data_IF_040370753868
#
_entry.id   IF_040370753868
#
_cell.length_a   1.000
_cell.length_b   1.000
_cell.length_c   1.000
_cell.angle_alpha   90.00
_cell.angle_beta   90.00
_cell.angle_gamma   90.00
#
_symmetry.space_group_name_H-M   'P 1'
#
loop_
_entity.id
_entity.type
_entity.pdbx_description
1 polymer ?
#
# COMPACT_ATOMS: atom_id res chain seq x y z
N UNK A 1 -5.55 0.97 10.19
CA UNK A 1 -3.97 1.11 9.68
C UNK A 1 -3.95 0.50 8.42
N UNK A 2 -3.23 0.41 7.60
CA UNK A 2 -2.85 -0.47 6.14
C UNK A 2 -1.28 -0.84 6.47
N UNK A 3 -1.31 -2.56 6.83
CA UNK A 3 -0.45 -2.78 7.15
C UNK A 3 0.00 -4.49 6.10
N UNK A 4 -0.64 -4.63 4.99
CA UNK A 4 -0.52 -5.08 4.02
C UNK A 4 1.00 -4.99 3.55
N UNK A 5 1.84 -5.93 2.86
CA UNK A 5 2.89 -6.67 2.53
C UNK A 5 4.08 -6.37 3.81
N UNK A 6 3.44 -7.28 4.73
CA UNK A 6 4.25 -7.21 6.16
C UNK A 6 4.72 -5.72 6.64
N UNK A 7 3.80 -5.26 6.59
CA UNK A 7 3.85 -3.86 7.10
C UNK A 7 4.34 -3.12 5.91
N UNK A 8 4.16 -3.00 4.89
CA UNK A 8 5.29 -2.17 3.82
C UNK A 8 6.66 -2.81 3.81
N UNK A 9 7.11 -3.73 4.45
CA UNK A 9 8.31 -4.38 4.53
C UNK A 9 8.96 -4.13 6.05
N UNK A 10 8.10 -3.83 6.88
CA UNK A 10 8.55 -2.88 7.85
C UNK A 10 8.14 -4.24 9.17
N UNK A 11 7.31 -5.43 9.06
CA UNK A 11 6.96 -6.23 10.15
C UNK A 11 5.61 -6.06 10.78
N UNK A 12 4.77 -6.80 9.71
CA UNK A 12 3.34 -6.88 9.80
C UNK A 12 2.63 -6.80 11.70
N UNK A 13 3.68 -8.01 11.85
CA UNK A 13 3.18 -8.65 13.65
C UNK A 13 3.51 -7.68 13.90
N UNK A 14 4.65 -7.05 14.54
CA UNK A 14 5.31 -6.05 15.44
C UNK A 14 4.78 -4.35 15.20
N UNK A 15 3.77 -4.49 14.13
CA UNK A 15 3.59 -3.34 13.60
C UNK A 15 1.86 -3.26 14.58
N UNK A 16 1.63 -4.83 14.23
CA UNK A 16 -0.21 -4.41 14.44
C UNK A 16 -0.15 -4.27 16.07
N UNK A 17 1.02 -4.85 16.92
CA UNK A 17 1.21 -5.14 18.14
C UNK A 17 0.78 -3.47 18.99
N UNK A 18 2.10 -2.88 17.67
CA UNK A 18 2.13 -1.06 18.06
C UNK A 18 0.81 -0.29 17.51
N UNK A 19 0.44 -0.61 17.26
CA UNK A 19 -0.48 0.11 16.86
C UNK A 19 -2.13 -0.13 17.48
N UNK A 20 -2.31 -1.65 17.74
CA UNK A 20 -3.19 -1.72 18.53
C UNK A 20 -3.38 -1.01 19.70
N UNK A 21 -1.66 -0.85 20.28
CA UNK A 21 -1.98 -0.31 21.95
C UNK A 21 -1.53 1.36 21.46
N UNK A 22 -1.50 1.84 20.13
CA UNK A 22 -1.87 3.07 20.04
C UNK A 22 -3.20 4.19 19.89
N UNK A 23 -3.89 2.50 19.71
CA UNK A 23 -5.01 2.95 19.40
C UNK A 23 -6.09 2.46 17.53
N UNK A 24 -5.44 1.84 17.43
CA UNK A 24 -5.66 2.03 16.22
C UNK A 24 -7.23 0.91 16.05
N UNK A 25 -8.38 1.10 15.21
CA UNK A 25 -9.61 0.38 15.24
C UNK A 25 -9.63 -0.61 14.45
N UNK A 26 -9.12 -0.73 12.88
CA UNK A 26 -8.85 -1.39 11.99
C UNK A 26 -7.70 -2.12 11.37
N UNK A 27 -7.49 -3.09 11.02
CA UNK A 27 -6.41 -3.02 10.23
C UNK A 27 -6.72 -3.63 8.46
N UNK A 28 -5.98 -3.40 7.66
CA UNK A 28 -5.84 -3.33 6.42
C UNK A 28 -5.11 -4.23 5.78
N UNK A 29 -5.75 -5.09 4.86
CA UNK A 29 -4.34 -6.60 5.10
C UNK A 29 -4.86 -6.50 3.02
N UNK A 30 -3.97 -6.96 2.21
CA UNK A 30 -3.76 -7.28 0.75
C UNK A 30 -4.65 -8.80 0.49
N UNK A 31 -4.01 -9.68 1.30
CA UNK A 31 -4.63 -11.45 1.26
C UNK A 31 -5.20 -11.88 2.58
N UNK A 32 -5.66 -13.29 2.19
CA UNK A 32 -6.21 -13.89 3.59
C UNK A 32 -4.77 -14.15 4.48
N UNK A 33 -3.63 -14.92 4.17
CA UNK A 33 -2.62 -15.06 4.62
C UNK A 33 -1.65 -13.93 5.39
N UNK A 34 -2.33 -12.74 5.10
CA UNK A 34 -1.40 -12.00 5.69
C UNK A 34 -2.60 -11.26 7.26
N UNK A 35 -3.46 -11.40 6.84
CA UNK A 35 -4.78 -11.38 8.01
C UNK A 35 -4.68 -12.75 8.67
N UNK A 36 -4.34 -13.59 8.32
CA UNK A 36 -4.37 -15.01 9.16
C UNK A 36 -3.20 -15.00 10.42
N UNK A 37 -1.66 -14.11 9.97
CA UNK A 37 -0.84 -14.15 10.70
C UNK A 37 -1.08 -13.27 11.16
N UNK A 38 -1.47 -11.80 10.45
CA UNK A 38 -2.44 -10.84 12.42
C UNK A 38 -2.74 -11.81 13.58
N UNK A 39 -3.98 -12.32 12.82
CA UNK A 39 -4.71 -12.96 13.79
C UNK A 39 -4.35 -14.10 14.92
N UNK A 40 -3.31 -14.58 14.53
CA UNK A 40 -2.49 -15.72 14.97
C UNK A 40 -1.45 -15.03 15.77
N UNK A 41 -0.77 -14.04 15.91
CA UNK A 41 -0.21 -12.85 16.70
C UNK A 41 -0.81 -12.50 17.73
N UNK A 42 -1.77 -12.91 17.36
CA UNK A 42 -3.12 -12.17 18.76
C UNK A 42 -3.74 -10.90 18.73
N UNK A 43 -3.99 -10.33 17.87
CA UNK A 43 -4.72 -8.96 17.43
C UNK A 43 -6.15 -9.54 17.78
N UNK A 44 -6.85 -8.84 17.99
CA UNK A 44 -8.46 -8.69 18.47
C UNK A 44 -9.14 -7.67 17.50
N UNK A 45 -8.32 -6.98 16.79
CA UNK A 45 -8.89 -6.07 15.82
C UNK A 45 -9.55 -6.54 14.56
N UNK A 46 -10.71 -5.44 14.57
CA UNK A 46 -10.92 -5.76 13.00
C UNK A 46 -10.50 -6.28 11.78
N UNK A 47 -10.45 -6.94 10.67
CA UNK A 47 -9.33 -7.02 9.85
C UNK A 47 -9.95 -6.86 8.41
N UNK A 48 -9.65 -6.11 7.87
CA UNK A 48 -10.44 -6.21 6.39
C UNK A 48 -9.41 -6.42 5.04
N UNK A 49 -9.47 -7.36 4.20
CA UNK A 49 -8.39 -7.82 2.82
C UNK A 49 -9.33 -6.84 2.12
N UNK A 50 -8.35 -6.00 1.40
CA UNK A 50 -8.60 -4.79 0.31
C UNK A 50 -8.64 -5.39 -1.12
N UNK A 51 -8.30 -6.92 -1.20
CA UNK A 51 -7.48 -7.63 -2.34
C UNK A 51 -8.81 -8.50 -2.62
N UNK A 52 -8.42 -9.69 -3.67
CA UNK A 52 -9.44 -10.75 -4.01
C UNK A 52 -8.72 -11.87 -3.03
N UNK A 53 -9.55 -12.29 -2.50
CA UNK A 53 -9.15 -14.01 -2.06
C UNK A 53 -10.00 -14.96 -2.71
N UNK A 54 -9.77 -16.07 -3.13
CA UNK A 54 -10.48 -17.07 -3.36
C UNK A 54 -11.59 -17.80 -2.57
N UNK A 55 -12.74 -17.99 -3.16
CA UNK A 55 -14.04 -18.45 -2.60
C UNK A 55 -13.82 -20.07 -1.96
N UNK A 56 -12.43 -20.76 -1.90
CA UNK A 56 -12.19 -21.70 -1.16
C UNK A 56 -11.92 -21.20 -0.34
N UNK A 57 -11.51 -20.11 0.45
CA UNK A 57 -11.26 -19.53 1.82
C UNK A 57 -12.17 -19.11 2.63
N UNK A 58 -13.56 -19.42 2.27
CA UNK A 58 -14.36 -18.61 3.49
C UNK A 58 -14.28 -19.54 4.51
N UNK A 59 -14.43 -20.27 4.83
CA UNK A 59 -13.87 -21.09 6.75
C UNK A 59 -13.11 -20.43 6.96
N UNK A 60 -11.89 -20.11 5.90
CA UNK A 60 -10.77 -19.53 6.98
C UNK A 60 -11.49 -18.12 7.09
N UNK A 61 -11.75 -17.37 5.85
CA UNK A 61 -12.27 -16.01 6.38
C UNK A 61 -12.66 -15.84 7.72
N UNK A 62 -14.25 -16.81 8.11
CA UNK A 62 -15.00 -16.99 8.92
C UNK A 62 -14.16 -17.46 10.30
N UNK A 63 -13.49 -18.33 10.05
CA UNK A 63 -13.02 -18.58 11.21
C UNK A 63 -11.77 -17.62 12.21
N UNK A 64 -11.28 -17.04 11.08
CA UNK A 64 -10.36 -15.81 11.44
C UNK A 64 -10.65 -14.37 11.49
N UNK A 65 -12.45 -14.26 11.55
CA UNK A 65 -13.18 -12.84 11.80
C UNK A 65 -12.51 -12.33 10.81
N UNK A 66 -12.12 -12.23 9.72
CA UNK A 66 -11.21 -11.30 8.58
C UNK A 66 -12.56 -10.91 7.52
N UNK A 67 -13.02 -9.56 7.35
CA UNK A 67 -13.95 -9.27 6.08
C UNK A 67 -13.28 -8.92 4.69
N UNK A 68 -13.55 -9.52 3.91
CA UNK A 68 -13.52 -9.35 2.48
C UNK A 68 -14.18 -8.48 1.70
N UNK A 69 -13.23 -7.78 1.02
CA UNK A 69 -13.27 -6.97 -0.23
C UNK A 69 -14.73 -7.36 -1.06
N UNK A 70 -15.76 -7.08 -1.33
CA UNK A 70 -16.84 -7.85 -1.94
C UNK A 70 -16.74 -6.72 -3.57
N UNK A 71 -16.25 -7.22 -4.83
CA UNK A 71 -16.27 -6.44 -6.09
C UNK A 71 -16.49 -6.41 -7.32
N UNK A 72 -18.12 -7.81 -7.18
CA UNK A 72 -18.34 -7.76 -8.21
C UNK A 72 -19.28 -8.83 -7.72
N UNK A 73 -20.88 -8.60 -8.34
CA UNK A 73 -21.75 -9.68 -7.83
C UNK A 73 -21.98 -10.87 -8.47
N UNK A 74 -20.85 -11.38 -9.25
CA UNK A 74 -20.41 -12.69 -9.65
C UNK A 74 -19.58 -13.48 -8.01
N UNK A 75 -18.55 -12.42 -8.03
CA UNK A 75 -17.98 -13.06 -6.93
C UNK A 75 -18.70 -12.86 -5.81
N UNK A 76 -19.30 -11.99 -5.66
CA UNK A 76 -20.56 -12.42 -3.90
C UNK A 76 -21.13 -13.43 -4.19
N UNK A 77 -21.53 -14.12 -5.39
CA UNK A 77 -23.01 -15.31 -5.28
C UNK A 77 -21.50 -16.23 -5.53
N UNK A 78 -20.40 -16.48 -5.50
CA UNK A 78 -19.85 -17.57 -5.49
C UNK A 78 -19.43 -17.88 -3.89
N UNK A 79 -19.16 -16.59 -3.33
CA UNK A 79 -18.54 -16.45 -1.95
C UNK A 79 -19.90 -16.60 -1.04
N UNK A 80 -21.05 -16.29 -1.65
CA UNK A 80 -22.27 -16.88 -0.78
C UNK A 80 -22.65 -18.19 -0.92
N UNK A 81 -22.36 -19.43 -1.75
CA UNK A 81 -22.58 -20.28 -2.32
C UNK A 81 -21.67 -21.13 -1.18
N UNK A 82 -20.34 -20.62 -1.67
CA UNK A 82 -19.29 -21.30 -0.87
C UNK A 82 -19.48 -21.50 1.15
N UNK A 83 -20.30 -20.46 1.35
CA UNK A 83 -20.51 -19.78 2.67
C UNK A 83 -21.73 -20.36 3.03
N UNK A 84 -22.87 -20.92 2.19
CA UNK A 84 -23.63 -21.74 2.24
C UNK A 84 -22.83 -23.23 2.52
N UNK A 85 -22.29 -24.07 1.74
CA UNK A 85 -21.96 -25.36 1.43
C UNK A 85 -20.97 -25.44 2.91
N UNK A 86 -20.30 -24.59 3.45
CA UNK A 86 -19.43 -24.91 4.50
C UNK A 86 -20.08 -24.40 5.96
N UNK A 87 -21.38 -23.63 5.77
CA UNK A 87 -22.43 -23.62 7.10
C UNK A 87 -21.44 -22.40 7.54
N UNK A 88 -20.76 -21.96 6.98
CA UNK A 88 -20.09 -20.25 7.52
C UNK A 88 -20.72 -19.09 7.43
N UNK A 89 -20.25 -17.63 7.60
CA UNK A 89 -20.65 -16.68 7.69
C UNK A 89 -19.53 -15.54 7.17
N UNK A 90 -19.60 -15.28 5.97
CA UNK A 90 -18.12 -14.33 5.89
C UNK A 90 -18.77 -12.05 6.02
N UNK A 91 -18.15 -11.89 6.49
CA UNK A 91 -18.31 -10.41 6.62
C UNK A 91 -17.88 -10.00 5.35
N UNK A 92 -18.24 -8.68 4.69
CA UNK A 92 -17.86 -8.20 3.79
C UNK A 92 -17.96 -6.40 3.86
N UNK A 93 -17.07 -6.27 2.88
CA UNK A 93 -17.39 -4.62 2.50
C UNK A 93 -17.18 -4.50 1.19
N UNK A 94 -18.04 -3.30 0.63
CA UNK A 94 -18.65 -3.58 -0.85
C UNK A 94 -17.65 -2.68 -1.63
N UNK A 95 -16.52 -2.99 -2.50
CA UNK A 95 -16.01 -2.18 -2.86
C UNK A 95 -16.63 -1.19 -4.72
N UNK A 96 -16.51 -0.19 -4.08
CA UNK A 96 -16.79 0.39 -5.15
C UNK A 96 -15.86 0.92 -6.16
N UNK A 97 -15.94 1.02 -7.19
CA UNK A 97 -15.09 1.72 -8.63
C UNK A 97 -15.52 2.78 -8.60
N UNK A 98 -15.12 4.43 -7.85
CA UNK A 98 -15.38 5.28 -8.76
C UNK A 98 -14.44 6.20 -9.42
N UNK A 99 -13.75 5.81 -9.99
CA UNK A 99 -12.45 5.99 -11.21
C UNK A 99 -11.13 5.52 -10.91
N UNK A 100 -11.11 4.57 -9.95
CA UNK A 100 -9.40 4.00 -9.67
C UNK A 100 -9.15 2.42 -11.09
N UNK A 101 -10.42 2.23 -11.16
CA UNK A 101 -10.38 1.30 -12.64
C UNK A 101 -9.34 0.03 -12.12
N UNK A 102 -9.38 -0.30 -11.00
CA UNK A 102 -8.97 -1.76 -10.43
C UNK A 102 -9.49 -2.61 -10.38
N UNK A 103 -10.60 -2.92 -9.01
CA UNK A 103 -11.20 -3.95 -8.89
C UNK A 103 -12.58 -3.57 -8.38
N UNK A 104 -13.84 -3.20 -8.42
CA UNK A 104 -15.11 -2.60 -7.56
C UNK A 104 -16.67 -2.70 -8.55
N UNK A 105 -17.23 -2.63 -8.24
CA UNK A 105 -18.66 -1.85 -8.78
C UNK A 105 -18.39 -1.05 -9.27
N UNK A 106 -18.86 -0.88 -10.66
CA UNK A 106 -18.07 0.26 -11.88
C UNK A 106 -19.17 1.19 -11.14
N UNK A 107 -18.77 2.61 -10.70
CA UNK A 107 -19.98 3.89 -10.67
C UNK A 107 -19.21 4.74 -10.34
N UNK A 108 -18.73 5.05 -12.00
CA UNK A 108 -17.58 6.47 -12.28
C UNK A 108 -18.68 7.99 -13.34
N UNK A 109 -20.18 7.15 -13.66
CA UNK A 109 -21.07 8.08 -14.41
C UNK A 109 -22.21 8.02 -14.01
N UNK A 110 -22.73 8.65 -12.76
CA UNK A 110 -23.81 9.13 -12.57
C UNK A 110 -24.69 9.42 -14.18
N UNK A 111 -25.91 9.41 -14.10
CA UNK A 111 -26.78 8.61 -13.57
C UNK A 111 -26.84 7.02 -14.04
N UNK A 112 -25.36 6.76 -14.81
CA UNK A 112 -25.57 5.47 -15.89
C UNK A 112 -25.12 4.38 -14.88
N UNK A 113 -25.01 4.28 -13.48
CA UNK A 113 -24.13 3.56 -12.65
C UNK A 113 -25.33 2.68 -11.91
N UNK A 114 -26.94 3.50 -12.18
CA UNK A 114 -28.16 2.72 -11.61
C UNK A 114 -27.77 1.08 -11.78
N UNK A 115 -27.59 0.19 -12.86
CA UNK A 115 -27.49 -1.18 -12.80
C UNK A 115 -25.91 -1.62 -11.93
N UNK A 116 -25.36 -0.77 -11.51
CA UNK A 116 -24.01 -1.50 -10.49
C UNK A 116 -24.67 -1.32 -8.96
N UNK A 117 -25.69 -0.34 -9.21
CA UNK A 117 -26.21 0.18 -7.82
C UNK A 117 -26.99 -1.36 -7.28
N UNK A 118 -27.99 -1.68 -8.19
CA UNK A 118 -28.83 -2.71 -8.42
C UNK A 118 -28.02 -4.16 -7.94
N UNK A 119 -26.91 -4.25 -8.94
CA UNK A 119 -25.58 -5.13 -8.13
C UNK A 119 -25.30 -5.41 -7.20
N UNK A 120 -25.11 -4.31 -6.65
CA UNK A 120 -24.56 -4.27 -5.19
C UNK A 120 -25.69 -4.15 -4.23
N UNK A 121 -27.14 -3.91 -4.21
CA UNK A 121 -27.84 -4.32 -3.64
C UNK A 121 -28.73 -6.14 -3.95
N UNK A 122 -28.77 -6.55 -5.12
CA UNK A 122 -28.60 -7.87 -4.55
C UNK A 122 -27.33 -8.65 -4.07
N UNK A 123 -26.05 -8.16 -3.77
CA UNK A 123 -24.87 -8.75 -3.29
C UNK A 123 -25.20 -8.79 -2.05
N UNK A 124 -25.72 -7.28 -1.47
CA UNK A 124 -26.26 -7.19 -0.26
C UNK A 124 -27.14 -8.08 0.51
N UNK A 125 -27.88 -8.34 0.00
CA UNK A 125 -29.38 -9.85 0.23
C UNK A 125 -28.73 -11.33 -0.11
N UNK A 126 -27.34 -11.71 -0.42
CA UNK A 126 -27.05 -12.91 -0.37
C UNK A 126 -26.85 -13.65 1.11
N UNK A 127 -27.26 -14.75 0.63
CA UNK A 127 -27.50 -15.49 2.37
C UNK A 127 -25.56 -15.96 2.73
N UNK A 128 -25.36 -15.75 4.10
CA UNK A 128 -24.38 -16.17 4.34
C UNK A 128 -22.89 -15.33 4.44
N UNK A 129 -23.56 -13.97 3.72
CA UNK A 129 -22.74 -12.47 3.58
C UNK A 129 -23.33 -11.41 4.44
N UNK A 130 -22.59 -11.06 5.55
CA UNK A 130 -22.83 -10.06 6.26
C UNK A 130 -22.17 -8.89 5.85
N UNK A 131 -22.84 -7.46 5.52
CA UNK A 131 -22.67 -6.33 5.22
C UNK A 131 -21.79 -5.38 6.21
N UNK A 132 -20.56 -5.43 6.14
CA UNK A 132 -20.06 -4.51 7.45
C UNK A 132 -20.00 -2.62 6.85
N UNK A 133 -19.18 -2.71 5.73
CA UNK A 133 -18.52 -1.92 4.59
C UNK A 133 -18.68 -1.84 3.76
N UNK A 134 -18.49 -0.11 3.48
CA UNK A 134 -18.62 0.38 2.34
C UNK A 134 -17.54 0.96 1.66
N UNK A 135 -16.60 0.84 0.76
CA UNK A 135 -15.59 1.74 0.52
C UNK A 135 -14.56 2.03 -1.25
N UNK A 136 -14.25 2.47 -1.61
CA UNK A 136 -13.65 3.40 -2.15
C UNK A 136 -12.18 3.62 -2.27
N UNK A 137 -11.32 4.17 -3.62
CA UNK A 137 -10.20 4.39 -3.49
C UNK A 137 -10.05 5.59 -4.23
N UNK A 138 -9.15 6.82 -3.92
CA UNK A 138 -8.82 7.63 -4.35
C UNK A 138 -7.34 7.27 -5.65
N UNK A 139 -7.33 7.61 -6.72
CA UNK A 139 -6.31 7.66 -7.68
C UNK A 139 -5.30 8.70 -7.49
N UNK A 140 -5.61 9.95 -7.19
CA UNK A 140 -5.02 11.22 -7.54
C UNK A 140 -4.95 12.16 -6.66
N UNK A 141 -5.69 11.29 -5.21
CA UNK A 141 -5.39 12.35 -4.11
C UNK A 141 -4.25 12.78 -3.40
N UNK A 142 -3.10 12.76 -3.79
CA UNK A 142 -1.95 13.65 -3.28
C UNK A 142 -1.22 14.15 -4.61
N UNK A 143 -2.23 14.26 -6.09
CA UNK A 143 -1.80 15.36 -6.49
C UNK A 143 -1.98 17.26 -6.72
N UNK A 144 -2.13 17.68 -7.73
CA UNK A 144 -2.65 19.12 -7.64
C UNK A 144 -3.89 19.09 -7.93
N UNK A 145 -3.82 20.90 -8.71
CA UNK A 145 -5.39 21.15 -8.92
C UNK A 145 -6.14 20.35 -9.90
N UNK A 146 -6.00 19.47 -10.52
CA UNK A 146 -6.33 18.49 -11.69
C UNK A 146 -6.84 17.44 -11.19
N UNK A 147 -5.45 16.88 -10.23
CA UNK A 147 -5.74 15.65 -8.87
C UNK A 147 -7.05 15.85 -8.11
N UNK A 148 -7.14 17.19 -7.57
CA UNK A 148 -8.31 17.30 -6.44
C UNK A 148 -9.69 17.28 -7.41
N UNK A 149 -10.11 18.15 -8.85
CA UNK A 149 -11.30 17.83 -9.46
C UNK A 149 -11.57 16.09 -9.19
N UNK A 150 -10.71 15.73 -9.52
CA UNK A 150 -10.55 14.27 -9.86
C UNK A 150 -11.39 13.26 -9.12
N UNK A 151 -10.22 13.82 -8.00
CA UNK A 151 -10.78 13.49 -6.24
C UNK A 151 -12.64 13.75 -5.93
N UNK A 152 -12.66 14.88 -5.75
CA UNK A 152 -13.70 15.40 -5.35
C UNK A 152 -14.92 14.54 -6.46
N UNK A 153 -14.57 14.16 -8.29
CA UNK A 153 -15.70 13.58 -8.51
C UNK A 153 -15.61 12.17 -8.27
N UNK A 154 -15.03 11.38 -7.99
CA UNK A 154 -14.67 9.77 -7.07
C UNK A 154 -15.20 10.21 -6.26
N UNK A 155 -15.18 11.31 -5.17
CA UNK A 155 -15.84 11.25 -3.72
C UNK A 155 -17.73 11.42 -3.66
N UNK A 156 -17.94 12.41 -4.92
CA UNK A 156 -19.40 12.40 -5.51
C UNK A 156 -20.15 11.26 -6.12
N UNK A 157 -19.38 11.01 -6.43
CA UNK A 157 -19.99 9.14 -7.15
C UNK A 157 -19.71 8.28 -6.25
N UNK A 158 -18.74 8.44 -5.27
CA UNK A 158 -18.90 7.03 -3.83
C UNK A 158 -20.33 7.67 -3.12
N UNK A 159 -20.59 8.88 -3.05
CA UNK A 159 -21.26 9.91 -1.80
C UNK A 159 -22.95 9.50 -2.46
N UNK A 160 -22.59 9.55 -3.69
CA UNK A 160 -23.79 8.96 -4.01
C UNK A 160 -24.45 7.43 -4.16
N UNK A 161 -23.81 6.42 -4.70
CA UNK A 161 -23.85 4.83 -4.59
C UNK A 161 -24.39 4.43 -3.06
N UNK A 162 -23.48 5.10 -2.08
CA UNK A 162 -23.85 5.20 -0.48
C UNK A 162 -25.22 5.59 -0.25
N UNK A 163 -25.58 6.73 -0.80
CA UNK A 163 -26.76 7.51 -0.94
C UNK A 163 -28.07 6.85 -1.16
N UNK A 164 -27.44 5.98 -2.60
CA UNK A 164 -28.82 5.16 -3.07
C UNK A 164 -28.79 3.71 -2.68
N UNK A 165 -27.99 2.86 -1.96
CA UNK A 165 -27.97 1.97 -1.24
C UNK A 165 -28.77 2.52 -0.02
N UNK A 166 -28.58 3.17 0.57
CA UNK A 166 -29.42 3.51 2.15
C UNK A 166 -31.10 4.44 1.98
N UNK A 167 -31.32 4.88 0.70
CA UNK A 167 -32.75 4.89 0.17
C UNK A 167 -33.21 3.64 -0.49
N UNK A 168 -32.83 2.39 -0.29
CA UNK A 168 -33.24 0.89 -0.60
C UNK A 168 -33.40 0.63 0.21
N UNK A 169 -32.90 1.05 1.69
CA UNK A 169 -32.90 -0.25 2.90
C UNK A 169 -31.59 -0.92 3.00
N UNK A 170 -30.70 -0.13 2.41
CA UNK A 170 -29.41 -0.73 2.76
C UNK A 170 -28.57 -0.14 4.03
N UNK A 171 -28.02 -0.08 4.98
CA UNK A 171 -27.65 0.57 6.11
C UNK A 171 -26.22 -0.31 6.39
N UNK A 172 -25.20 0.46 6.15
CA UNK A 172 -23.62 -0.04 5.97
C UNK A 172 -23.19 0.48 7.30
N UNK A 173 -22.30 0.17 8.37
CA UNK A 173 -22.12 0.68 9.33
C UNK A 173 -20.88 1.74 9.20
N UNK A 174 -19.96 0.91 8.37
CA UNK A 174 -18.62 1.82 8.06
C UNK A 174 -18.33 1.78 6.58
N UNK A 175 -18.65 3.22 6.35
CA UNK A 175 -17.89 3.72 5.38
C UNK A 175 -16.48 4.66 5.30
N UNK A 176 -15.88 4.24 4.14
CA UNK A 176 -14.66 4.56 4.06
C UNK A 176 -13.85 5.21 2.76
N UNK A 177 -13.16 6.04 2.30
CA UNK A 177 -12.55 6.49 1.07
C UNK A 177 -11.36 6.79 1.29
N UNK A 178 -10.78 7.96 2.34
CA UNK A 178 -9.55 8.86 2.23
C UNK A 178 -8.45 7.64 1.95
N UNK A 179 -7.32 7.40 1.61
CA UNK A 179 -6.05 6.53 1.46
C UNK A 179 -5.41 8.26 2.45
N UNK A 180 -3.36 7.74 2.40
CA UNK A 180 -2.98 8.57 2.97
C UNK A 180 -2.63 10.00 2.60
N UNK A 181 -3.32 10.60 1.32
CA UNK A 181 -3.13 11.59 0.54
C UNK A 181 -4.38 12.71 0.85
N UNK A 182 -5.73 11.47 0.78
CA UNK A 182 -6.78 12.20 1.38
C UNK A 182 -6.99 12.22 2.71
N UNK A 183 -6.11 12.16 3.41
CA UNK A 183 -6.28 11.79 4.92
C UNK A 183 -5.97 13.46 5.28
N UNK A 184 -5.33 14.27 4.79
CA UNK A 184 -4.61 15.78 4.97
C UNK A 184 -5.34 16.60 4.40
N UNK A 185 -5.41 16.31 2.65
CA UNK A 185 -6.23 17.27 1.61
C UNK A 185 -7.54 17.51 1.79
N UNK A 186 -8.65 16.25 2.18
CA UNK A 186 -9.38 16.08 1.88
C UNK A 186 -10.29 16.06 3.17
N UNK A 187 -10.29 16.47 4.56
CA UNK A 187 -11.08 16.08 5.45
C UNK A 187 -12.36 15.67 5.51
N UNK A 188 -13.28 16.23 4.27
CA UNK A 188 -14.55 16.10 4.23
C UNK A 188 -14.85 14.43 3.89
N UNK A 189 -13.43 13.87 3.59
CA UNK A 189 -13.87 12.64 2.66
C UNK A 189 -13.65 11.40 4.07
N UNK A 190 -13.20 11.80 4.80
CA UNK A 190 -13.13 11.02 6.67
C UNK A 190 -13.45 10.14 6.35
N UNK A 191 -15.11 10.99 6.17
CA UNK A 191 -16.54 9.51 6.50
C UNK A 191 -16.28 8.24 8.25
N UNK A 192 -16.76 7.99 8.02
CA UNK A 192 -16.31 6.73 9.25
C UNK A 192 -15.25 6.26 9.48
N UNK A 193 -14.13 5.89 9.17
CA UNK A 193 -12.30 5.71 8.68
C UNK A 193 -11.95 5.91 7.88
N UNK A 194 -10.71 6.07 7.84
CA UNK A 194 -9.77 6.48 7.12
C UNK A 194 -8.64 5.56 6.62
N UNK A 195 -7.83 5.45 5.66
CA UNK A 195 -7.22 4.35 5.97
C UNK A 195 -5.45 4.65 5.68
N UNK A 196 -4.68 5.21 6.74
CA UNK A 196 -3.66 5.28 6.72
C UNK A 196 -2.59 4.46 6.25
N UNK A 197 -2.15 4.47 5.51
CA UNK A 197 -0.78 3.77 4.47
C UNK A 197 0.69 3.67 5.10
N UNK A 198 0.81 4.70 4.04
CA UNK A 198 2.21 5.13 3.75
C UNK A 198 2.73 6.27 4.39
N UNK A 199 1.81 7.12 5.40
CA UNK A 199 2.26 7.98 6.21
C UNK A 199 2.23 7.27 7.62
N UNK A 200 1.89 5.85 7.74
CA UNK A 200 2.50 5.29 9.42
C UNK A 200 3.89 5.03 9.25
N UNK A 201 4.67 4.67 7.81
CA UNK A 201 5.74 4.66 7.66
C UNK A 201 6.73 5.79 7.71
N UNK A 202 6.40 7.04 8.22
CA UNK A 202 7.19 8.20 7.67
C UNK A 202 7.65 8.48 6.56
N UNK A 203 6.68 7.96 5.43
CA UNK A 203 7.14 8.71 3.92
C UNK A 203 5.42 9.21 3.39
N UNK A 204 6.17 9.92 3.18
CA UNK A 204 4.67 11.37 2.26
C UNK A 204 4.31 10.29 0.88
N UNK A 205 3.03 10.51 0.80
CA UNK A 205 2.42 10.27 -0.55
C UNK A 205 3.20 10.47 -1.73
N UNK A 206 3.18 11.67 -1.92
CA UNK A 206 3.90 12.72 -3.09
C UNK A 206 4.86 13.52 -2.69
N UNK A 207 5.21 13.61 -3.83
CA UNK A 207 7.11 14.88 -3.44
C UNK A 207 6.10 16.57 -3.02
N UNK A 208 5.24 16.48 -3.32
CA UNK A 208 4.06 17.97 -3.39
C UNK A 208 3.27 17.73 -1.88
N UNK A 209 3.70 16.82 -1.06
CA UNK A 209 2.95 16.26 0.62
C UNK A 209 4.41 16.38 1.48
N UNK A 210 5.16 16.10 0.75
CA UNK A 210 6.88 15.81 1.70
C UNK A 210 6.92 17.35 2.52
N UNK A 211 6.50 18.28 1.96
CA UNK A 211 7.03 19.10 2.44
C UNK A 211 5.98 20.15 3.68
N UNK A 212 5.04 19.14 3.49
CA UNK A 212 3.57 19.95 4.49
C UNK A 212 3.35 18.95 5.69
N UNK A 213 3.66 17.83 5.51
CA UNK A 213 3.14 16.72 6.80
C UNK A 213 5.03 16.42 7.09
N UNK A 214 4.93 16.32 9.21
CA UNK A 214 6.15 16.10 9.68
C UNK A 214 6.28 15.03 10.02
N UNK A 215 7.07 14.31 8.72
CA UNK A 215 7.43 12.57 9.00
C UNK A 215 8.03 12.38 9.35
N UNK A 216 8.45 11.37 9.81
CA UNK A 216 9.67 10.58 9.95
C UNK A 216 10.05 9.63 9.69
N UNK A 217 10.55 8.99 8.79
CA UNK A 217 10.79 7.23 8.08
C UNK A 217 10.62 6.65 9.23
N UNK A 218 10.21 6.01 9.27
CA UNK A 218 10.24 4.81 10.48
C UNK A 218 11.99 3.81 9.94
N UNK A 219 12.28 3.33 8.99
CA UNK A 219 12.87 2.81 8.13
C UNK A 219 14.61 3.49 7.86
N UNK A 220 15.59 2.97 8.36
CA UNK A 220 17.05 3.06 7.67
C UNK A 220 17.26 2.00 7.48
N UNK A 221 18.08 1.91 5.88
CA UNK A 221 18.85 0.89 5.41
C UNK A 221 20.23 1.21 5.78
N UNK A 222 21.20 0.46 6.28
CA UNK A 222 22.79 0.70 6.30
C UNK A 222 23.11 -0.59 6.05
N UNK A 223 24.51 0.03 5.87
CA UNK A 223 25.99 -0.76 5.41
C UNK A 223 27.21 -0.65 5.90
N UNK A 224 28.17 -1.55 5.56
CA UNK A 224 29.34 -0.89 5.83
C UNK A 224 30.24 -0.47 4.52
N UNK A 225 31.81 0.44 4.75
CA UNK A 225 32.29 -0.07 3.60
C UNK A 225 33.65 -1.19 4.11
N UNK A 226 33.30 -2.39 2.86
CA UNK A 226 34.03 -3.56 2.92
C UNK A 226 35.64 -3.37 2.19
N UNK A 227 36.18 -2.33 1.43
CA UNK A 227 36.74 -2.57 0.55
C UNK A 227 37.14 -0.61 0.37
N UNK A 228 38.22 0.10 0.34
CA UNK A 228 38.38 1.30 -0.33
C UNK A 228 39.84 0.95 -1.66
N UNK A 229 39.45 1.34 -2.91
CA UNK A 229 40.44 1.21 -3.57
C UNK A 229 40.59 2.89 -4.30
N UNK A 230 41.99 3.13 -4.96
CA UNK A 230 42.15 4.15 -5.59
C UNK A 230 42.13 3.60 -7.88
N UNK A 231 41.55 4.36 -8.24
CA UNK A 231 41.53 3.98 -9.75
C UNK A 231 41.92 5.25 -10.41
N UNK A 232 42.67 4.94 -11.60
CA UNK A 232 43.49 5.74 -12.32
C UNK A 232 42.20 6.51 -13.33
N UNK A 233 42.46 7.62 -14.03
CA UNK A 233 41.61 8.14 -15.26
C UNK A 233 41.58 6.53 -16.56
N UNK A 234 40.09 6.47 -16.86
CA UNK A 234 40.01 5.65 -17.90
C UNK A 234 39.92 4.16 -17.55
N UNK A 235 40.03 3.92 -16.11
CA UNK A 235 39.82 2.95 -15.49
C UNK A 235 37.85 2.18 -15.28
N UNK A 236 37.96 1.21 -15.71
CA UNK A 236 36.04 0.99 -15.60
C UNK A 236 35.60 0.56 -14.58
N UNK A 237 34.41 0.36 -14.34
CA UNK A 237 33.87 0.16 -12.70
C UNK A 237 32.66 -1.12 -12.93
N UNK A 238 32.67 -1.90 -12.59
CA UNK A 238 31.39 -2.88 -12.35
C UNK A 238 31.34 -3.38 -14.21
N UNK A 239 29.96 -4.25 -13.96
CA UNK A 239 29.99 -5.00 -15.11
C UNK A 239 29.23 -4.23 -16.04
N UNK A 240 29.77 -5.01 -17.71
CA UNK A 240 29.50 -3.91 -18.35
C UNK A 240 30.17 -2.54 -18.44
N UNK A 241 30.79 -2.34 -17.94
CA UNK A 241 31.55 -1.01 -18.23
C UNK A 241 31.16 -0.03 -18.43
N UNK A 242 29.90 0.44 -17.76
CA UNK A 242 29.08 1.60 -18.10
C UNK A 242 29.25 2.84 -16.94
N UNK A 243 30.59 2.77 -16.39
CA UNK A 243 30.77 4.03 -15.77
C UNK A 243 32.62 3.68 -16.22
N UNK A 244 33.01 4.92 -16.67
CA UNK A 244 34.46 5.04 -17.09
C UNK A 244 34.90 6.34 -15.86
N UNK A 245 36.54 5.83 -15.25
CA UNK A 245 36.64 7.22 -14.68
C UNK A 245 37.37 8.33 -15.45
N UNK A 246 36.79 8.84 -15.09
CA UNK A 246 37.07 10.50 -16.32
C UNK A 246 38.58 11.12 -15.73
N UNK A 247 38.84 10.83 -13.70
CA UNK A 247 39.67 11.37 -13.18
C UNK A 247 40.62 10.37 -12.31
N UNK A 248 41.40 10.67 -11.87
CA UNK A 248 41.53 9.51 -10.61
C UNK A 248 40.62 9.47 -9.74
N UNK A 249 40.30 8.59 -9.18
CA UNK A 249 39.21 8.39 -8.40
C UNK A 249 39.45 7.14 -7.24
N UNK A 250 38.44 7.44 -5.96
CA UNK A 250 38.82 6.78 -4.82
C UNK A 250 37.16 5.63 -4.93
N UNK A 251 37.32 4.80 -4.93
CA UNK A 251 35.75 3.85 -5.24
C UNK A 251 36.04 2.96 -4.01
N UNK A 252 34.85 3.25 -3.50
CA UNK A 252 34.65 2.11 -1.99
C UNK A 252 33.65 1.30 -2.66
N UNK A 253 33.35 0.15 -2.04
CA UNK A 253 32.88 -1.06 -1.97
C UNK A 253 32.11 -1.84 -0.80
N UNK A 254 30.95 -1.79 -1.16
CA UNK A 254 30.01 -2.03 0.20
C UNK A 254 28.83 -3.13 0.12
N UNK A 255 28.70 -3.87 0.62
CA UNK A 255 28.45 -5.46 0.50
C UNK A 255 26.77 -5.44 0.59
N UNK A 256 26.10 -4.98 -0.25
CA UNK A 256 24.87 -4.89 -0.41
C UNK A 256 24.69 -4.84 -2.09
N UNK A 257 23.69 -5.96 -2.45
CA UNK A 257 23.26 -5.72 -3.62
C UNK A 257 21.91 -6.42 -4.32
N UNK A 258 21.46 -6.31 -5.06
CA UNK A 258 20.05 -6.89 -5.45
C UNK A 258 19.60 -8.10 -4.76
N UNK A 259 20.17 -8.67 -4.95
CA UNK A 259 20.30 -10.29 -3.72
C UNK A 259 19.12 -9.85 -2.49
N UNK A 260 20.18 -8.49 -1.79
CA UNK A 260 19.27 -7.98 -0.70
C UNK A 260 18.33 -7.16 -1.24
N UNK A 261 17.74 -6.72 -1.79
CA UNK A 261 16.40 -6.31 -2.50
C UNK A 261 17.12 -4.73 -3.41
N UNK A 262 18.21 -4.37 -3.08
CA UNK A 262 19.08 -2.95 -3.76
C UNK A 262 18.84 -2.95 -4.90
N UNK A 263 17.81 -2.34 -5.32
CA UNK A 263 17.58 -2.38 -6.83
C UNK A 263 18.91 -2.16 -7.78
N UNK A 264 18.36 -2.90 -8.75
CA UNK A 264 19.45 -2.17 -10.17
C UNK A 264 19.41 -0.86 -10.24
N UNK A 265 18.44 -0.25 -10.58
CA UNK A 265 17.50 0.90 -11.19
C UNK A 265 18.45 2.26 -9.91
N UNK A 266 18.14 1.85 -8.64
CA UNK A 266 18.97 2.64 -7.96
C UNK A 266 20.23 3.42 -8.44
N UNK A 267 20.92 1.98 -9.59
CA UNK A 267 22.26 2.89 -10.06
C UNK A 267 22.19 3.72 -10.92
N UNK A 268 21.22 4.31 -11.65
CA UNK A 268 21.32 5.59 -12.53
C UNK A 268 21.12 6.81 -11.90
N UNK A 269 20.77 7.51 -10.61
CA UNK A 269 20.68 8.22 -9.99
C UNK A 269 21.03 8.39 -8.40
N UNK A 270 21.33 6.95 -7.72
CA UNK A 270 21.15 6.94 -6.68
C UNK A 270 22.89 7.35 -5.84
N UNK A 271 22.49 7.49 -4.43
CA UNK A 271 23.63 7.48 -3.84
C UNK A 271 23.66 6.85 -2.53
N UNK A 272 24.68 6.84 -1.97
CA UNK A 272 24.77 7.16 -0.25
C UNK A 272 25.37 7.54 0.33
N UNK A 273 24.79 7.61 2.08
CA UNK A 273 25.68 8.44 3.06
C UNK A 273 26.69 7.98 3.35
N UNK A 274 27.90 8.43 3.03
CA UNK A 274 28.89 7.95 3.71
C UNK A 274 29.46 9.57 4.46
N UNK A 275 29.71 9.33 6.00
CA UNK A 275 30.33 10.03 6.79
C UNK A 275 29.69 11.45 6.30
N UNK A 276 28.53 11.19 6.44
CA UNK A 276 27.73 12.57 6.22
C UNK A 276 27.72 13.50 5.11
N UNK A 277 28.53 12.86 3.66
CA UNK A 277 28.27 12.95 2.38
C UNK A 277 27.63 12.26 1.28
N UNK A 278 26.87 12.65 0.47
CA UNK A 278 26.68 12.27 -0.81
C UNK A 278 27.73 11.27 -1.37
N UNK A 279 28.01 10.06 -1.16
CA UNK A 279 28.45 9.08 -2.59
C UNK A 279 28.00 8.47 -3.34
N UNK A 280 28.04 9.24 -4.58
CA UNK A 280 27.16 8.77 -6.10
C UNK A 280 27.72 6.79 -6.19
N UNK A 281 26.44 6.09 -6.65
CA UNK A 281 26.58 5.26 -7.16
C UNK A 281 27.11 4.94 -8.22
N UNK A 282 27.96 4.09 -8.56
CA UNK A 282 29.15 3.77 -9.64
C UNK A 282 29.10 2.67 -10.34
N UNK A 283 29.03 2.72 -11.70
CA UNK A 283 28.75 1.35 -12.45
C UNK A 283 27.48 0.90 -12.21
N UNK A 284 27.05 -0.74 -12.80
CA UNK A 284 26.55 -1.41 -11.99
C UNK A 284 25.94 -1.79 -10.69
N UNK A 285 24.43 -2.38 -9.91
CA UNK A 285 24.79 -2.66 -8.93
C UNK A 285 25.04 -4.26 -9.32
N UNK A 286 26.02 -4.71 -8.57
CA UNK A 286 25.67 -6.42 -8.23
C UNK A 286 25.06 -7.22 -7.37
N UNK A 287 25.04 -8.41 -7.46
CA UNK A 287 24.27 -9.41 -6.64
C UNK A 287 24.46 -9.16 -5.14
N UNK A 288 25.51 -8.99 -4.63
CA UNK A 288 25.98 -8.40 -2.95
C UNK A 288 26.74 -7.10 -2.85
N UNK A 289 26.96 -6.58 -3.93
CA UNK A 289 28.19 -5.12 -3.95
C UNK A 289 27.49 -4.06 -4.41
N UNK A 290 28.04 -2.93 -3.73
CA UNK A 290 27.41 -2.00 -4.57
C UNK A 290 28.80 -1.02 -4.40
N UNK A 291 29.27 -0.23 -5.92
CA UNK A 291 30.15 0.69 -5.56
C UNK A 291 29.99 1.92 -5.50
N UNK A 292 30.73 3.05 -5.27
CA UNK A 292 30.56 4.24 -4.80
C UNK A 292 31.72 5.12 -4.97
N UNK A 293 31.76 6.30 -5.35
CA UNK A 293 32.72 7.31 -5.57
C UNK A 293 32.77 8.53 -4.45
N UNK A 294 33.45 7.93 -3.57
CA UNK A 294 34.42 8.73 -2.60
C UNK A 294 35.55 9.73 -2.40
N UNK A 295 35.57 9.77 -3.79
CA UNK A 295 36.73 10.65 -4.14
C UNK A 295 36.97 11.83 -2.99
N UNK A 296 36.07 12.24 -3.34
CA UNK A 296 35.68 13.92 -1.81
C UNK A 296 35.31 13.69 -0.86
N UNK A 297 35.43 12.46 -0.09
CA UNK A 297 34.70 12.29 1.05
C UNK A 297 36.27 11.97 2.10
N UNK A 298 36.79 12.61 2.99
CA UNK A 298 37.68 12.29 3.69
C UNK A 298 37.35 11.04 4.22
N UNK A 299 38.47 9.94 5.22
CA UNK A 299 38.33 9.07 5.98
C UNK A 299 37.57 8.08 5.93
N UNK A 300 37.39 7.99 4.78
CA UNK A 300 36.58 6.56 4.23
C UNK A 300 37.61 5.57 4.21
N UNK A 301 37.60 4.35 4.72
CA UNK A 301 38.18 3.27 5.28
C UNK A 301 38.05 2.01 4.99
#
# INVERSE_FOLDING_TARGET
CVIKADGYGHGAVELSQIYEKLGADFFAVSNIDEGIEIRKSGSKLPIVILGYTPVSEAENLAEYDISQAVFSLEYAKELSEKCVEEDCTCKMHIKVDSGMSRIGFMCQEFPRDEYSIEEICEACCLPNLEVEGLFTHFCVSDEDAEGREFTNKQYENFIHVRDSLKKRGVDISVVHCSNSGAIEDYPETCCDMVRAGIILYGLAPSSKLADRLDLVPAMTLKTVVAFVKEVQKGATISYGRTFTADRKMKIATVPIGYADGFIRQNAKDGYMMVNGKKAKIVGRICMDQTMLDVTDIEDVK
#
